data_IF_635916332584
#
_entry.id   IF_635916332584
#
_cell.length_a   1.000
_cell.length_b   1.000
_cell.length_c   1.000
_cell.angle_alpha   90.00
_cell.angle_beta   90.00
_cell.angle_gamma   90.00
#
_symmetry.space_group_name_H-M   'P 1'
#
loop_
_entity.id
_entity.type
_entity.pdbx_description
1 polymer ?
#
# COMPACT_ATOMS: atom_id res chain seq x y z
N UNK A 1 -18.82 15.12 7.87
CA UNK A 1 -17.68 14.07 7.54
C UNK A 1 -18.15 12.97 7.89
N UNK A 2 -18.84 11.56 7.16
CA UNK A 2 -19.22 10.77 7.71
C UNK A 2 -18.28 10.07 8.29
N UNK A 3 -18.82 9.57 9.40
CA UNK A 3 -17.74 8.77 10.07
C UNK A 3 -18.03 7.06 9.30
N UNK A 4 -17.12 6.87 8.15
CA UNK A 4 -17.06 5.55 8.12
C UNK A 4 -16.20 4.59 8.96
N UNK A 5 -17.40 3.75 9.37
CA UNK A 5 -16.44 2.52 10.16
C UNK A 5 -16.46 1.21 9.40
N UNK A 6 -14.95 1.36 9.54
CA UNK A 6 -14.64 -0.07 8.72
C UNK A 6 -14.61 -1.43 8.95
N UNK A 7 -15.48 -1.36 11.04
CA UNK A 7 -15.14 -3.25 10.91
C UNK A 7 -16.89 -3.58 10.71
N UNK A 8 -18.42 -2.66 9.73
CA UNK A 8 -18.95 -2.88 9.14
C UNK A 8 -19.12 -3.76 7.96
N UNK A 9 -17.65 -3.41 7.61
CA UNK A 9 -17.86 -4.17 6.24
C UNK A 9 -17.28 -5.73 5.78
N UNK A 10 -18.01 -6.46 5.13
CA UNK A 10 -17.41 -7.64 5.15
C UNK A 10 -15.90 -8.32 5.23
N UNK A 11 -15.59 -8.86 5.49
CA UNK A 11 -13.86 -9.56 5.62
C UNK A 11 -13.95 -10.50 4.12
N UNK A 12 -12.86 -10.36 3.72
CA UNK A 12 -12.53 -11.60 2.87
C UNK A 12 -11.98 -12.93 3.92
N UNK A 13 -12.39 -13.84 3.24
CA UNK A 13 -12.03 -15.06 4.19
C UNK A 13 -10.84 -15.90 4.21
N UNK A 14 -10.06 -15.03 2.74
CA UNK A 14 -8.50 -15.69 2.90
C UNK A 14 -7.75 -14.89 3.25
N UNK A 15 -8.00 -13.75 3.18
CA UNK A 15 -6.74 -12.60 3.73
C UNK A 15 -7.22 -12.08 4.33
N UNK A 16 -8.65 -11.95 5.12
CA UNK A 16 -8.78 -10.66 6.48
C UNK A 16 -9.25 -9.21 6.28
N UNK A 17 -8.62 -8.81 4.30
CA UNK A 17 -8.81 -7.88 4.34
C UNK A 17 -10.13 -7.36 4.10
N UNK A 18 -10.80 -5.93 4.17
CA UNK A 18 -12.46 -5.60 3.86
C UNK A 18 -11.96 -5.71 2.69
N UNK A 19 -13.01 -6.31 2.58
CA UNK A 19 -14.02 -6.39 0.88
C UNK A 19 -14.67 -4.85 0.70
N UNK A 20 -14.83 -4.72 -0.31
CA UNK A 20 -15.38 -3.59 -0.93
C UNK A 20 -16.57 -3.33 -1.99
N UNK A 21 -17.83 -3.19 -1.56
CA UNK A 21 -19.00 -3.21 -2.20
C UNK A 21 -19.00 -1.65 -2.85
N UNK A 22 -19.20 -1.83 -4.58
CA UNK A 22 -19.26 -0.50 -5.04
C UNK A 22 -20.77 -0.74 -5.94
N UNK A 23 -21.67 -0.12 -5.46
CA UNK A 23 -22.80 -0.05 -6.11
C UNK A 23 -23.70 -1.60 -5.78
N UNK A 24 -23.40 -2.86 -7.15
CA UNK A 24 -24.44 -3.55 -7.31
C UNK A 24 -23.07 -4.51 -8.06
N UNK A 25 -21.92 -4.27 -7.98
CA UNK A 25 -20.97 -5.28 -8.76
C UNK A 25 -20.15 -5.70 -7.58
N UNK A 26 -19.69 -6.86 -7.84
CA UNK A 26 -19.13 -8.00 -6.86
C UNK A 26 -18.10 -7.44 -6.02
N UNK A 27 -18.30 -7.92 -4.65
CA UNK A 27 -17.49 -7.13 -3.85
C UNK A 27 -15.70 -7.59 -4.26
N UNK A 28 -15.09 -6.91 -4.12
CA UNK A 28 -13.06 -6.63 -4.20
C UNK A 28 -13.04 -6.90 -3.07
N UNK A 29 -11.89 -7.82 -2.85
CA UNK A 29 -10.48 -7.70 -1.18
C UNK A 29 -9.62 -6.79 -1.89
N UNK A 30 -9.52 -5.78 -1.33
CA UNK A 30 -8.45 -5.12 -0.81
C UNK A 30 -7.37 -5.30 -1.03
N UNK A 31 -6.33 -6.55 -0.52
CA UNK A 31 -4.98 -7.08 -0.96
C UNK A 31 -5.27 -8.09 -2.69
N UNK A 32 -6.32 -8.43 -2.96
CA UNK A 32 -5.77 -9.19 -4.36
C UNK A 32 -5.70 -7.71 -5.03
N UNK A 33 -6.92 -6.75 -5.34
CA UNK A 33 -6.87 -5.85 -6.18
C UNK A 33 -5.21 -4.68 -5.60
N UNK A 34 -4.82 -4.85 -4.55
CA UNK A 34 -3.32 -4.23 -4.09
C UNK A 34 -2.46 -5.33 -5.39
N UNK A 35 -2.42 -5.60 -4.65
CA UNK A 35 -1.53 -7.49 -5.61
C UNK A 35 -1.53 -7.15 -7.17
N UNK A 36 -2.65 -6.82 -7.67
CA UNK A 36 -2.55 -6.78 -9.06
C UNK A 36 -1.89 -4.76 -10.01
N UNK A 37 -2.40 -4.07 -8.89
CA UNK A 37 -2.01 -2.88 -8.86
C UNK A 37 -0.32 -2.59 -8.59
N UNK A 38 0.29 -3.18 -7.53
CA UNK A 38 1.48 -2.96 -6.96
C UNK A 38 2.51 -3.97 -7.14
N UNK A 39 2.05 -5.98 -6.97
CA UNK A 39 2.96 -6.34 -7.23
C UNK A 39 4.25 -6.41 -8.33
N UNK A 40 5.30 -6.61 -7.89
CA UNK A 40 6.28 -6.31 -8.69
C UNK A 40 7.00 -5.03 -9.36
N UNK A 41 6.04 -4.22 -9.18
CA UNK A 41 6.40 -2.88 -9.74
C UNK A 41 6.96 -2.26 -9.06
N UNK A 42 8.00 -1.29 -9.51
CA UNK A 42 9.55 -0.73 -9.20
C UNK A 42 8.86 0.68 -8.55
N UNK A 43 9.80 1.10 -7.67
CA UNK A 43 9.51 2.25 -6.80
C UNK A 43 9.92 3.61 -8.11
N UNK A 44 9.39 4.52 -8.63
CA UNK A 44 9.76 5.40 -9.66
C UNK A 44 9.91 7.01 -8.65
N UNK A 45 8.90 7.09 -7.78
CA UNK A 45 9.19 8.53 -6.87
C UNK A 45 8.44 8.16 -5.23
N UNK A 46 8.70 9.06 -4.92
CA UNK A 46 8.28 9.16 -3.34
C UNK A 46 7.74 10.67 -3.05
N UNK A 47 6.50 10.61 -2.89
CA UNK A 47 5.74 12.13 -2.18
C UNK A 47 6.23 12.35 -0.54
N UNK A 48 7.93 12.69 -0.11
CA UNK A 48 7.83 12.83 1.54
C UNK A 48 6.64 13.18 2.20
N UNK A 49 6.98 12.93 3.50
CA UNK A 49 6.02 13.68 4.34
C UNK A 49 6.85 15.25 4.31
N UNK A 50 5.72 15.95 3.60
CA UNK A 50 5.99 17.60 4.38
C UNK A 50 5.54 18.49 5.38
N UNK A 51 6.09 19.01 5.70
CA UNK A 51 5.37 20.25 7.46
C UNK A 51 3.84 21.00 6.79
N UNK A 52 3.49 19.70 7.51
CA UNK A 52 2.13 20.87 7.36
C UNK A 52 0.87 19.91 6.50
N UNK A 53 1.81 18.48 6.02
CA UNK A 53 0.71 17.47 4.81
C UNK A 53 1.19 16.33 5.89
N UNK A 54 0.24 15.47 6.30
CA UNK A 54 -0.53 14.20 6.76
C UNK A 54 -0.01 13.21 5.61
N UNK A 55 0.52 13.57 3.89
CA UNK A 55 0.18 13.00 2.78
C UNK A 55 1.39 12.79 2.48
N UNK A 56 1.99 11.22 3.01
CA UNK A 56 3.46 11.02 2.31
C UNK A 56 2.76 9.59 1.27
N UNK A 57 3.56 9.93 0.24
CA UNK A 57 3.46 8.43 -0.95
C UNK A 57 4.55 7.60 -1.17
N UNK A 58 4.31 6.51 -1.91
CA UNK A 58 5.56 5.98 -2.99
C UNK A 58 4.49 6.16 -4.15
N UNK A 59 5.28 6.37 -5.30
CA UNK A 59 4.71 6.63 -7.01
C UNK A 59 5.59 4.91 -7.88
N UNK A 60 4.42 4.19 -7.86
CA UNK A 60 4.98 3.03 -8.43
C UNK A 60 5.76 3.49 -9.94
N UNK A 61 6.51 2.14 -10.63
CA UNK A 61 6.62 2.31 -12.40
C UNK A 61 5.76 2.99 -13.18
N UNK A 62 4.60 2.13 -13.18
CA UNK A 62 2.89 2.11 -13.89
C UNK A 62 1.96 3.27 -13.23
N UNK A 63 2.80 3.76 -12.17
CA UNK A 63 2.18 5.59 -12.09
C UNK A 63 1.18 5.27 -10.26
N UNK A 64 0.92 3.87 -9.84
CA UNK A 64 -0.13 3.41 -8.88
C UNK A 64 0.55 4.50 -7.96
N UNK A 65 0.02 4.67 -7.34
CA UNK A 65 0.11 5.73 -5.80
C UNK A 65 -0.33 4.40 -4.21
N UNK A 66 0.92 4.58 -3.93
CA UNK A 66 0.40 3.47 -2.79
C UNK A 66 0.75 4.70 -1.45
N UNK A 67 -0.60 5.24 -0.64
CA UNK A 67 -0.70 5.96 0.33
C UNK A 67 0.36 5.59 1.39
N UNK A 68 1.52 6.25 1.75
CA UNK A 68 1.92 5.67 3.25
C UNK A 68 1.54 6.03 4.14
N UNK A 69 1.63 5.09 5.53
CA UNK A 69 1.21 5.78 6.52
C UNK A 69 2.41 5.97 7.76
N UNK A 70 3.45 4.85 7.60
CA UNK A 70 4.67 4.79 7.96
C UNK A 70 5.38 4.02 7.21
N UNK A 71 6.90 4.38 7.68
CA UNK A 71 7.98 2.79 6.86
C UNK A 71 8.23 2.69 8.49
N UNK A 72 9.13 1.30 8.00
CA UNK A 72 9.63 0.72 8.63
C UNK A 72 10.76 -0.11 7.87
N UNK A 73 11.91 -0.15 8.57
CA UNK A 73 13.43 -0.99 8.38
C UNK A 73 12.95 -2.37 8.34
N UNK A 74 13.36 -3.24 8.25
CA UNK A 74 13.02 -4.90 8.53
C UNK A 74 14.02 -5.11 9.35
N UNK A 75 14.50 -4.25 10.70
CA UNK A 75 15.34 -5.26 11.36
C UNK A 75 14.85 -5.65 12.88
N UNK A 76 15.74 -5.73 13.87
CA UNK A 76 14.96 -6.33 15.05
C UNK A 76 15.75 -5.28 16.35
N UNK A 77 15.25 -4.37 16.63
CA UNK A 77 13.68 -4.14 16.39
C UNK A 77 13.52 -3.27 15.37
N UNK A 78 12.29 -3.27 14.43
CA UNK A 78 12.04 -2.32 13.78
C UNK A 78 12.03 -0.98 13.89
N UNK A 79 13.02 0.10 12.76
CA UNK A 79 13.25 1.57 12.82
C UNK A 79 12.30 1.91 12.31
N UNK A 80 11.72 2.94 12.14
CA UNK A 80 11.71 4.01 11.70
C UNK A 80 12.12 4.55 10.71
N UNK A 81 11.68 5.04 9.46
CA UNK A 81 12.62 5.47 8.34
C UNK A 81 11.93 6.57 7.80
N UNK A 82 12.39 7.52 7.40
CA UNK A 82 11.73 8.79 6.49
C UNK A 82 11.81 8.14 5.30
N UNK A 83 11.04 8.13 4.45
CA UNK A 83 11.32 7.76 2.75
C UNK A 83 11.75 8.80 2.28
N UNK A 84 12.99 8.67 1.36
CA UNK A 84 13.15 9.66 0.22
C UNK A 84 13.63 8.86 -0.86
N UNK A 85 13.74 9.27 -2.12
CA UNK A 85 13.69 8.88 -3.08
C UNK A 85 14.92 7.92 -3.48
N UNK A 86 15.83 8.60 -3.22
CA UNK A 86 17.57 7.63 -2.82
C UNK A 86 17.12 6.80 -2.14
N UNK A 87 16.75 6.25 -1.06
CA UNK A 87 16.81 4.59 -0.34
C UNK A 87 15.92 3.99 -0.95
N UNK A 88 14.86 4.32 -1.96
CA UNK A 88 14.01 3.12 -2.63
C UNK A 88 13.65 3.37 -4.06
N UNK A 89 14.39 3.95 -4.57
CA UNK A 89 14.93 4.44 -6.37
C UNK A 89 14.76 2.68 -6.98
N UNK A 90 14.03 2.63 -7.64
CA UNK A 90 14.17 0.75 -8.31
C UNK A 90 13.83 -0.38 -7.63
N UNK A 91 13.86 -0.28 -5.87
CA UNK A 91 13.28 -1.27 -5.17
C UNK A 91 11.88 -1.72 -5.47
N UNK A 92 11.41 -3.25 -5.22
CA UNK A 92 10.21 -2.99 -6.02
C UNK A 92 9.32 -3.96 -4.83
N UNK A 93 8.04 -4.07 -5.29
CA UNK A 93 7.03 -4.24 -4.34
C UNK A 93 6.94 -6.25 -4.58
N UNK A 94 7.52 -6.54 -3.60
CA UNK A 94 7.70 -7.89 -2.79
C UNK A 94 6.73 -8.73 -2.56
N UNK A 95 5.69 -8.37 -1.45
CA UNK A 95 4.80 -9.00 -0.60
C UNK A 95 3.68 -7.72 -0.52
N UNK A 96 2.83 -8.05 -0.54
CA UNK A 96 1.32 -7.19 -0.13
C UNK A 96 0.46 -7.82 1.11
N UNK A 97 0.59 -7.52 2.61
CA UNK A 97 0.62 -8.20 3.24
C UNK A 97 -0.78 -7.50 4.35
N UNK A 98 -1.83 -8.05 4.66
CA UNK A 98 -2.65 -7.60 5.83
C UNK A 98 -2.19 -7.78 7.19
N UNK A 99 -2.37 -6.72 8.53
CA UNK A 99 -1.86 -6.80 9.48
C UNK A 99 -2.62 -6.65 10.11
N UNK A 100 -3.22 -8.06 11.20
CA UNK A 100 -4.41 -8.43 12.28
C UNK A 100 -4.51 -7.20 13.24
N UNK A 101 -5.55 -7.21 13.57
CA UNK A 101 -5.72 -6.12 14.28
C UNK A 101 -5.79 -4.55 14.12
N UNK A 102 -4.76 -4.76 13.56
CA UNK A 102 -5.04 -2.82 12.82
C UNK A 102 -5.47 -2.16 11.65
N UNK A 103 -6.49 -3.36 11.47
CA UNK A 103 -6.86 -2.18 10.04
C UNK A 103 -6.12 -1.81 9.20
N UNK A 104 -5.02 -2.75 8.92
CA UNK A 104 -3.93 -2.18 7.57
C UNK A 104 -3.25 -3.16 7.09
N UNK A 105 -2.97 -2.76 5.58
CA UNK A 105 -2.40 -2.96 4.81
C UNK A 105 -1.00 -2.73 4.78
N UNK A 106 0.00 -3.90 4.55
CA UNK A 106 1.39 -3.21 4.49
C UNK A 106 1.73 -3.92 3.04
N UNK A 107 3.09 -3.42 3.03
CA UNK A 107 4.16 -3.35 1.34
C UNK A 107 5.39 -3.81 1.96
N UNK A 108 5.97 -4.67 0.90
CA UNK A 108 7.25 -5.17 1.64
C UNK A 108 7.77 -4.40 0.21
N UNK A 109 8.96 -3.79 0.30
CA UNK A 109 9.75 -3.37 -0.67
C UNK A 109 11.12 -3.79 -0.32
N UNK A 110 11.76 -4.70 -1.64
CA UNK A 110 12.97 -5.06 -1.49
C UNK A 110 14.32 -4.45 -2.49
N UNK A 111 15.30 -4.69 -2.05
CA UNK A 111 16.31 -3.33 -3.48
C UNK A 111 16.31 -4.73 -4.61
N UNK A 112 16.84 -4.17 -5.77
CA UNK A 112 17.14 -4.76 -7.15
C UNK A 112 17.82 -6.04 -6.52
N UNK A 113 17.21 -7.53 -6.99
CA UNK A 113 17.83 -8.34 -7.28
C UNK A 113 19.75 -8.41 -7.70
N UNK A 114 20.09 -7.40 -8.33
CA UNK A 114 21.22 -7.86 -9.15
C UNK A 114 22.48 -6.71 -7.67
N UNK A 115 21.60 -6.66 -6.28
CA UNK A 115 22.77 -6.30 -5.33
C UNK A 115 22.50 -7.96 -4.46
N UNK A 116 23.33 -8.94 -5.08
CA UNK A 116 23.16 -10.19 -4.55
C UNK A 116 24.43 -9.99 -3.26
N UNK A 117 25.70 -8.81 -3.41
CA UNK A 117 25.89 -8.91 -2.09
C UNK A 117 25.88 -8.11 -0.75
N UNK A 118 24.58 -7.38 -1.10
CA UNK A 118 24.60 -6.36 -0.44
C UNK A 118 22.60 -7.02 1.01
N UNK A 119 23.22 -7.53 2.22
CA UNK A 119 22.24 -7.89 2.47
C UNK A 119 21.47 -6.71 3.10
N UNK A 120 20.96 -5.86 2.15
CA UNK A 120 19.60 -4.10 2.56
C UNK A 120 18.73 -5.53 3.29
N UNK A 121 17.98 -4.80 4.41
CA UNK A 121 17.15 -5.09 4.89
C UNK A 121 16.28 -4.52 4.21
N UNK A 122 14.70 -5.40 3.68
CA UNK A 122 13.84 -4.54 3.24
C UNK A 122 13.04 -3.50 3.77
N UNK A 123 12.27 -2.48 3.23
CA UNK A 123 11.46 -1.74 4.17
C UNK A 123 9.56 -2.06 4.11
N UNK A 124 9.46 -1.74 5.12
CA UNK A 124 7.42 -2.50 5.37
C UNK A 124 7.38 -1.17 5.51
N UNK A 125 6.45 -0.72 4.18
CA UNK A 125 5.02 0.27 4.23
C UNK A 125 4.14 0.18 4.58
N UNK A 126 3.89 0.71 6.25
CA UNK A 126 2.15 0.67 6.34
C UNK A 126 1.32 1.63 5.65
N UNK A 127 0.37 1.14 5.01
CA UNK A 127 -0.76 1.93 4.13
C UNK A 127 -1.58 2.32 4.64
N UNK A 128 -2.03 3.74 3.93
CA UNK A 128 -3.27 4.55 4.31
C UNK A 128 -4.60 4.05 4.35
N UNK A 129 -5.26 3.11 4.80
CA UNK A 129 -6.17 2.10 4.42
C UNK A 129 -7.33 3.22 4.02
N UNK A 130 -7.66 4.12 4.37
CA UNK A 130 -8.56 4.98 4.22
C UNK A 130 -8.65 5.21 2.93
N UNK A 131 -7.41 5.60 2.29
CA UNK A 131 -6.93 6.40 1.26
C UNK A 131 -7.10 5.20 -0.14
N UNK A 132 -6.27 4.53 0.70
CA UNK A 132 -6.67 3.14 -0.46
C UNK A 132 -7.73 2.48 -0.78
N UNK A 133 -8.92 2.08 0.02
CA UNK A 133 -10.37 2.46 -0.53
C UNK A 133 -10.84 3.37 -1.10
N UNK A 134 -10.54 4.86 -0.64
CA UNK A 134 -11.22 5.70 -1.62
C UNK A 134 -10.54 5.49 -3.09
N UNK A 135 -9.31 5.59 -3.76
CA UNK A 135 -8.87 4.73 -4.75
C UNK A 135 -9.21 3.52 -5.63
N UNK A 136 -9.55 2.74 -4.80
CA UNK A 136 -10.54 1.03 -4.79
C UNK A 136 -11.60 2.14 -5.62
N UNK A 137 -12.67 2.83 -4.60
CA UNK A 137 -13.52 3.35 -5.05
C UNK A 137 -14.12 3.69 -6.28
N UNK A 138 -12.98 4.83 -6.53
CA UNK A 138 -12.56 6.04 -7.66
C UNK A 138 -12.66 4.90 -9.01
N UNK A 139 -11.81 3.95 -8.54
CA UNK A 139 -11.55 3.22 -9.85
C UNK A 139 -12.52 2.46 -10.27
N UNK A 140 -13.47 1.82 -9.18
CA UNK A 140 -14.56 0.98 -9.67
C UNK A 140 -15.90 1.58 -9.74
N UNK A 141 -16.19 3.20 -9.61
CA UNK A 141 -16.76 3.92 -10.59
C UNK A 141 -16.51 4.24 -12.14
N UNK A 142 -15.32 4.48 -12.07
CA UNK A 142 -14.98 4.92 -13.61
C UNK A 142 -14.98 3.44 -14.39
N UNK A 143 -15.74 2.64 -14.13
CA UNK A 143 -15.14 1.38 -14.44
C UNK A 143 -17.11 1.23 -15.34
N UNK A 144 -18.26 2.06 -14.82
CA UNK A 144 -19.40 1.76 -14.82
C UNK A 144 -19.99 3.30 -15.35
N UNK A 145 -19.12 4.44 -14.87
CA UNK A 145 -19.53 5.39 -15.50
C UNK A 145 -19.03 5.79 -16.69
N UNK A 146 -19.81 6.72 -17.72
CA UNK A 146 -19.57 6.43 -18.92
C UNK A 146 -18.61 8.02 -19.78
#
# INVERSE_FOLDING_TARGET
MMDYNLNDFKRCPEHGCVMMQVQDLPPVCLIEWLIERAGDKTVRDVIPAAAGSDLQAVILANGFLLPVLRALRVEQPAVPLALTLENVAGWYVADVLSIPGEDAVAVELLPPQVAAESEQPGIFLQLRHKMLLFLLFDEQIRKVEP
#
